data_IF_416348841623
#
_entry.id   IF_416348841623
#
_cell.length_a   1.000
_cell.length_b   1.000
_cell.length_c   1.000
_cell.angle_alpha   90.00
_cell.angle_beta   90.00
_cell.angle_gamma   90.00
#
_symmetry.space_group_name_H-M   'P 1'
#
loop_
_entity.id
_entity.type
_entity.pdbx_description
1 polymer ?
#
# COMPACT_ATOMS: atom_id res chain seq x y z
N UNK A 1 -18.76 -0.34 1.23
CA UNK A 1 -19.76 -0.63 0.17
C UNK A 1 -19.63 0.80 -0.88
N UNK A 2 -19.61 1.43 -0.63
CA UNK A 2 -19.75 2.79 -1.91
C UNK A 2 -18.47 2.60 -2.36
N UNK A 3 -17.62 2.69 -2.20
CA UNK A 3 -16.03 2.85 -2.63
C UNK A 3 -15.60 1.55 -3.40
N UNK A 4 -16.29 0.16 -3.08
CA UNK A 4 -16.24 -0.80 -3.83
C UNK A 4 -17.60 -0.70 -5.18
N UNK A 5 -18.46 -0.16 -4.83
CA UNK A 5 -19.21 -0.41 -6.40
C UNK A 5 -18.72 0.80 -7.02
N UNK A 6 -18.41 2.32 -7.30
CA UNK A 6 -17.78 2.96 -7.83
C UNK A 6 -16.45 2.59 -8.31
N UNK A 7 -15.20 2.01 -7.91
CA UNK A 7 -14.48 1.36 -8.61
C UNK A 7 -14.91 0.23 -9.61
N UNK A 8 -15.93 -0.39 -9.16
CA UNK A 8 -16.38 -1.91 -10.13
C UNK A 8 -16.68 -0.94 -11.28
N UNK A 9 -17.27 0.30 -11.14
CA UNK A 9 -18.16 1.36 -12.52
C UNK A 9 -17.03 1.79 -13.21
N UNK A 10 -15.99 2.11 -12.21
CA UNK A 10 -15.01 2.91 -13.24
C UNK A 10 -13.95 1.80 -13.56
N UNK A 11 -14.20 0.59 -13.52
CA UNK A 11 -13.16 -0.69 -13.83
C UNK A 11 -14.40 -0.92 -15.40
N UNK A 12 -15.64 -0.99 -15.11
CA UNK A 12 -16.33 -1.46 -16.25
C UNK A 12 -16.74 -0.19 -17.57
N UNK A 13 -16.58 1.16 -16.76
CA UNK A 13 -16.54 2.23 -18.24
C UNK A 13 -14.82 2.05 -18.70
N UNK A 14 -14.42 1.97 -18.25
CA UNK A 14 -12.99 1.89 -18.86
C UNK A 14 -12.69 1.15 -19.70
N UNK A 15 -13.27 -0.74 -19.74
CA UNK A 15 -13.36 -1.30 -20.56
C UNK A 15 -14.21 -1.78 -21.43
N UNK A 16 -15.40 -0.71 -21.10
CA UNK A 16 -16.15 -0.33 -22.48
C UNK A 16 -15.68 0.38 -23.34
N UNK A 17 -14.88 1.41 -22.55
CA UNK A 17 -14.57 2.58 -23.49
C UNK A 17 -13.31 2.51 -24.40
N UNK A 18 -12.56 1.49 -24.18
CA UNK A 18 -11.48 0.19 -24.43
C UNK A 18 -12.42 -0.64 -25.97
N UNK A 19 -13.29 -1.09 -25.50
CA UNK A 19 -13.82 -1.86 -26.74
C UNK A 19 -14.66 -0.74 -27.73
N UNK A 20 -15.18 0.40 -27.71
CA UNK A 20 -15.60 1.13 -28.49
C UNK A 20 -14.47 2.01 -28.77
N UNK A 21 -13.11 1.96 -27.78
CA UNK A 21 -12.36 3.23 -29.31
C UNK A 21 -11.44 1.84 -30.05
N UNK A 22 -11.35 0.48 -29.46
CA UNK A 22 -10.46 -0.44 -30.54
C UNK A 22 -11.25 -0.74 -31.66
N UNK A 23 -12.91 -0.72 -31.42
CA UNK A 23 -13.39 -0.77 -32.64
C UNK A 23 -13.49 0.03 -33.99
N UNK A 24 -13.06 1.43 -33.45
CA UNK A 24 -13.52 2.65 -34.45
C UNK A 24 -12.33 3.09 -35.33
N UNK A 25 -11.03 2.80 -35.19
CA UNK A 25 -9.66 2.84 -36.15
C UNK A 25 -8.17 2.20 -35.50
N UNK A 26 -7.99 1.91 -36.34
CA UNK A 26 -6.05 1.13 -35.14
C UNK A 26 -5.41 2.27 -34.83
N UNK A 27 -5.81 3.70 -35.73
CA UNK A 27 -4.80 4.61 -34.79
C UNK A 27 -5.26 4.60 -32.98
N UNK A 28 -6.95 4.76 -32.72
CA UNK A 28 -7.66 5.03 -31.52
C UNK A 28 -6.95 4.08 -31.05
N UNK A 29 -7.33 2.63 -31.44
CA UNK A 29 -6.74 1.60 -30.39
C UNK A 29 -5.40 1.36 -29.92
N UNK A 30 -4.52 1.73 -30.87
CA UNK A 30 -3.23 2.27 -30.58
C UNK A 30 -2.65 3.11 -29.54
N UNK A 31 -3.67 4.15 -29.72
CA UNK A 31 -3.52 5.67 -28.87
C UNK A 31 -3.83 5.39 -27.29
N UNK A 32 -4.88 4.72 -27.21
CA UNK A 32 -5.90 3.86 -26.26
C UNK A 32 -5.21 3.47 -25.08
N UNK A 33 -4.94 1.81 -25.92
CA UNK A 33 -3.68 1.32 -25.28
C UNK A 33 -1.86 1.39 -25.07
N UNK A 34 -1.65 2.43 -25.36
CA UNK A 34 -0.61 3.64 -25.42
C UNK A 34 -0.46 4.52 -24.36
N UNK A 35 -1.55 5.36 -23.73
CA UNK A 35 -2.07 5.65 -22.71
C UNK A 35 -2.43 4.87 -21.65
N UNK A 36 -3.07 3.64 -21.88
CA UNK A 36 -3.34 2.95 -20.65
C UNK A 36 -1.82 1.89 -20.54
N UNK A 37 -1.28 2.08 -21.11
CA UNK A 37 0.19 1.17 -20.98
C UNK A 37 1.17 2.37 -20.12
N UNK A 38 0.84 3.40 -20.34
CA UNK A 38 1.69 5.14 -19.76
C UNK A 38 1.05 4.78 -18.31
N UNK A 39 -0.12 4.89 -18.09
CA UNK A 39 -0.89 4.90 -16.78
C UNK A 39 -0.20 3.72 -16.04
N UNK A 40 -0.38 2.53 -16.50
CA UNK A 40 -0.09 1.15 -15.85
C UNK A 40 1.46 1.75 -15.33
N UNK A 41 2.40 1.74 -16.34
CA UNK A 41 3.65 2.42 -15.77
C UNK A 41 3.80 3.33 -14.81
N UNK A 42 3.31 4.22 -14.91
CA UNK A 42 3.15 5.33 -13.94
C UNK A 42 2.49 4.81 -12.54
N UNK A 43 1.62 3.91 -12.22
CA UNK A 43 1.60 3.37 -11.07
C UNK A 43 2.56 2.44 -10.77
N UNK A 44 3.17 1.52 -11.62
CA UNK A 44 4.58 1.08 -11.06
C UNK A 44 6.21 1.68 -10.86
N UNK A 45 6.06 2.64 -11.47
CA UNK A 45 7.02 4.13 -10.87
C UNK A 45 6.86 4.22 -9.41
N UNK A 46 5.15 4.73 -9.04
CA UNK A 46 4.64 5.16 -7.94
C UNK A 46 4.78 3.76 -6.96
N UNK A 47 4.46 3.05 -7.33
CA UNK A 47 4.75 1.80 -6.10
C UNK A 47 6.29 1.27 -5.71
N UNK A 48 6.88 1.53 -6.61
CA UNK A 48 8.61 1.87 -6.09
C UNK A 48 8.76 3.19 -5.37
N UNK A 49 7.98 4.43 -5.36
CA UNK A 49 8.64 5.44 -4.90
C UNK A 49 6.84 5.91 -4.08
N UNK A 50 6.82 5.39 -3.02
CA UNK A 50 5.31 6.42 -2.22
C UNK A 50 5.76 7.38 -1.33
N UNK A 51 7.38 7.79 -1.69
CA UNK A 51 7.54 8.71 -1.05
C UNK A 51 7.54 10.41 -1.96
N UNK A 52 7.10 9.83 -3.47
CA UNK A 52 6.66 10.20 -4.73
C UNK A 52 5.24 10.55 -4.52
N UNK A 53 4.88 9.42 -4.60
CA UNK A 53 3.07 9.44 -4.87
C UNK A 53 2.13 9.93 -3.22
N UNK A 54 3.25 10.15 -2.04
CA UNK A 54 2.38 10.63 -0.96
C UNK A 54 2.43 12.20 -1.33
N UNK A 55 3.50 12.92 -2.03
CA UNK A 55 3.82 14.52 -2.36
C UNK A 55 3.15 14.67 -3.65
N UNK A 56 2.83 13.48 -4.34
CA UNK A 56 1.76 14.41 -5.41
C UNK A 56 0.34 14.29 -4.63
N UNK A 57 -0.03 12.67 -4.41
CA UNK A 57 -1.37 12.67 -3.89
C UNK A 57 -1.37 12.24 -2.74
N UNK A 58 -1.61 13.87 -2.30
CA UNK A 58 -1.43 14.03 -0.51
C UNK A 58 -2.87 13.92 0.11
N UNK A 59 -3.92 13.66 -0.37
CA UNK A 59 -5.16 13.48 -0.18
C UNK A 59 -5.86 11.83 0.61
N UNK A 60 -6.62 12.80 1.51
CA UNK A 60 -7.09 11.02 2.18
C UNK A 60 -7.67 9.82 1.63
N UNK A 61 -8.69 10.85 0.41
CA UNK A 61 -9.43 9.97 -0.29
C UNK A 61 -8.79 8.95 -1.30
N UNK A 62 -7.38 9.57 -1.78
CA UNK A 62 -6.29 8.85 -2.25
C UNK A 62 -6.15 7.51 -2.07
N UNK A 63 -5.93 7.72 -0.69
CA UNK A 63 -5.39 6.28 -0.18
C UNK A 63 -6.58 4.96 -0.34
N UNK A 64 -7.71 4.92 -0.08
CA UNK A 64 -8.62 3.84 -0.23
C UNK A 64 -9.01 3.50 -2.06
N UNK A 65 -8.08 4.63 -2.59
CA UNK A 65 -8.73 4.43 -3.89
C UNK A 65 -6.92 4.28 -4.92
N UNK A 66 -5.94 4.62 -4.24
CA UNK A 66 -4.44 4.08 -5.42
C UNK A 66 -4.20 2.91 -5.66
N UNK A 67 -4.72 1.44 -4.77
CA UNK A 67 -4.10 0.25 -5.31
C UNK A 67 -4.96 -0.27 -6.00
N UNK A 68 -6.66 0.39 -6.66
CA UNK A 68 -7.88 -0.12 -7.17
C UNK A 68 -7.40 0.60 -8.81
N UNK A 69 -6.93 1.46 -8.80
CA UNK A 69 -7.68 2.38 -10.05
C UNK A 69 -6.61 2.23 -11.40
N UNK A 70 -5.46 1.50 -11.38
CA UNK A 70 -4.80 0.68 -12.59
C UNK A 70 -5.40 -0.22 -13.00
N UNK A 71 -6.28 -0.25 -12.44
CA UNK A 71 -6.88 -1.91 -13.02
C UNK A 71 -8.04 -1.89 -14.36
N UNK A 72 -7.79 -0.06 -14.17
CA UNK A 72 -9.35 0.54 -15.38
C UNK A 72 -8.27 0.76 -16.28
N UNK A 73 -7.39 1.41 -16.80
CA UNK A 73 -6.56 1.29 -17.80
C UNK A 73 -6.08 0.01 -18.11
N UNK A 74 -5.76 -0.57 -17.03
CA UNK A 74 -5.00 -2.32 -17.77
C UNK A 74 -6.51 -2.89 -19.00
N UNK A 75 -7.60 -2.78 -17.60
CA UNK A 75 -8.66 -3.60 -18.07
C UNK A 75 -9.08 -2.83 -19.95
N UNK A 76 -8.84 -1.34 -20.14
CA UNK A 76 -9.11 -0.36 -21.08
C UNK A 76 -8.10 -1.11 -22.26
N UNK A 77 -6.92 -1.34 -21.95
CA UNK A 77 -5.96 -1.41 -23.16
C UNK A 77 -6.02 -2.82 -23.40
N UNK A 78 -6.28 -4.24 -22.79
CA UNK A 78 -6.80 -5.00 -22.77
C UNK A 78 -7.79 -5.29 -23.80
N UNK A 79 -9.06 -4.39 -23.58
CA UNK A 79 -10.55 -4.60 -24.25
C UNK A 79 -10.12 -3.45 -25.52
N UNK A 80 -9.45 -2.60 -26.13
CA UNK A 80 -8.68 -1.89 -27.33
C UNK A 80 -8.35 -3.07 -28.06
N UNK A 81 -7.13 -3.82 -27.20
CA UNK A 81 -6.61 -4.76 -28.25
C UNK A 81 -7.23 -5.82 -28.67
N UNK A 82 -7.99 -6.24 -27.81
CA UNK A 82 -8.77 -7.46 -28.04
C UNK A 82 -9.79 -7.45 -29.38
N UNK A 83 -10.60 -6.36 -29.42
CA UNK A 83 -11.07 -6.03 -30.67
C UNK A 83 -9.86 -5.80 -31.93
N UNK A 84 -9.13 -5.95 -31.93
CA UNK A 84 -7.97 -6.39 -33.31
C UNK A 84 -6.83 -7.38 -33.38
N UNK A 85 -7.24 -8.10 -32.34
CA UNK A 85 -6.91 -9.69 -32.35
C UNK A 85 -7.73 -10.41 -34.07
N UNK A 86 -6.43 -10.92 -34.84
CA UNK A 86 -6.58 -11.38 -36.24
C UNK A 86 -7.16 -12.91 -36.02
N UNK A 87 -6.50 -13.49 -34.90
CA UNK A 87 -7.88 -14.98 -34.48
C UNK A 87 -8.47 -15.18 -33.36
N UNK A 88 -9.53 -16.03 -33.37
CA UNK A 88 -10.47 -16.35 -32.68
C UNK A 88 -9.43 -16.78 -31.38
N UNK A 89 -8.62 -17.42 -31.39
CA UNK A 89 -7.97 -18.40 -30.60
C UNK A 89 -7.38 -17.00 -29.08
N UNK A 90 -6.54 -16.04 -30.04
CA UNK A 90 -6.48 -15.03 -29.48
C UNK A 90 -6.90 -14.15 -28.58
N UNK A 91 -7.99 -13.95 -29.04
CA UNK A 91 -9.74 -12.94 -28.68
C UNK A 91 -9.84 -13.70 -27.84
N UNK A 92 -9.95 -15.15 -27.65
CA UNK A 92 -10.59 -15.52 -26.11
C UNK A 92 -9.04 -15.95 -25.05
N UNK A 93 -8.39 -16.00 -25.38
CA UNK A 93 -7.37 -16.15 -24.45
C UNK A 93 -6.89 -14.45 -24.01
N UNK A 94 -7.12 -13.41 -24.34
CA UNK A 94 -7.40 -12.13 -24.07
C UNK A 94 -8.46 -12.04 -23.48
N UNK A 95 -9.52 -12.66 -23.85
CA UNK A 95 -11.04 -12.41 -23.31
C UNK A 95 -10.58 -13.13 -21.39
N UNK A 96 -10.25 -14.48 -21.55
CA UNK A 96 -10.19 -15.22 -20.39
C UNK A 96 -8.81 -14.09 -19.57
N UNK A 97 -7.59 -14.10 -19.86
CA UNK A 97 -6.70 -13.16 -19.03
C UNK A 97 -7.91 -11.75 -18.53
N UNK A 98 -8.50 -11.25 -19.28
CA UNK A 98 -9.30 -9.89 -18.55
C UNK A 98 -10.16 -10.51 -18.09
N UNK A 99 -11.05 -11.39 -18.13
CA UNK A 99 -11.94 -12.17 -16.54
C UNK A 99 -10.59 -12.32 -15.42
N UNK A 100 -9.62 -12.98 -15.72
CA UNK A 100 -9.17 -13.17 -14.30
C UNK A 100 -8.14 -12.24 -13.81
N UNK A 101 -8.22 -10.90 -14.43
CA UNK A 101 -7.32 -9.80 -13.85
C UNK A 101 -8.69 -9.06 -13.48
N UNK A 102 -9.95 -9.10 -13.90
CA UNK A 102 -10.84 -8.70 -13.11
C UNK A 102 -11.56 -9.11 -12.02
N UNK A 103 -11.12 -10.41 -11.78
CA UNK A 103 -11.32 -11.47 -10.59
C UNK A 103 -10.82 -11.39 -9.70
N UNK A 104 -9.57 -11.45 -9.85
CA UNK A 104 -8.18 -11.21 -9.13
C UNK A 104 -8.20 -9.72 -8.45
N UNK A 105 -8.66 -8.96 -9.44
CA UNK A 105 -8.79 -6.87 -9.16
C UNK A 105 -9.88 -7.12 -8.12
N UNK A 106 -11.03 -7.48 -7.84
CA UNK A 106 -12.22 -7.52 -7.32
C UNK A 106 -12.12 -8.39 -6.03
N UNK A 107 -11.55 -9.47 -5.97
CA UNK A 107 -11.15 -10.04 -4.93
C UNK A 107 -10.30 -9.59 -3.51
N UNK A 108 -9.34 -9.16 -4.36
CA UNK A 108 -8.43 -8.05 -3.72
C UNK A 108 -9.16 -6.68 -3.15
N UNK A 109 -9.70 -6.07 -4.04
CA UNK A 109 -10.80 -4.56 -3.02
C UNK A 109 -11.46 -5.45 -2.40
N UNK A 110 -12.13 -6.73 -2.05
CA UNK A 110 -12.94 -6.44 -1.58
C UNK A 110 -12.35 -7.29 -0.25
N UNK A 111 -11.55 -7.99 -0.33
CA UNK A 111 -10.62 -8.45 0.91
C UNK A 111 -10.26 -6.87 1.67
N UNK A 112 -10.10 -5.63 1.44
CA UNK A 112 -10.01 -4.53 1.47
C UNK A 112 -11.07 -3.93 2.03
N UNK A 113 -12.07 -3.95 1.21
CA UNK A 113 -13.58 -3.19 2.02
C UNK A 113 -14.01 -4.02 2.95
N UNK A 114 -14.04 -5.61 3.05
CA UNK A 114 -15.21 -6.51 3.77
C UNK A 114 -13.94 -7.20 4.58
N UNK A 115 -13.12 -6.60 5.04
CA UNK A 115 -11.92 -7.60 6.00
C UNK A 115 -13.13 -7.02 7.30
N UNK A 116 -13.07 -7.98 8.12
CA UNK A 116 -13.34 -8.42 9.25
C UNK A 116 -12.62 -7.29 10.58
N UNK A 117 -13.05 -6.46 10.92
CA UNK A 117 -12.52 -5.91 11.82
C UNK A 117 -11.89 -6.52 13.66
N UNK A 118 -13.15 -7.60 13.66
CA UNK A 118 -13.03 -8.05 14.62
C UNK A 118 -11.26 -9.47 15.08
N UNK A 119 -11.33 -9.56 13.68
CA UNK A 119 -9.82 -10.52 13.66
C UNK A 119 -8.67 -9.77 14.12
N UNK A 120 -9.04 -8.13 13.99
CA UNK A 120 -7.84 -7.45 14.72
C UNK A 120 -7.57 -7.49 16.36
N UNK A 121 -7.47 -7.90 17.23
CA UNK A 121 -7.04 -7.89 18.54
C UNK A 121 -6.00 -7.40 19.19
N UNK A 122 -4.91 -7.22 18.75
CA UNK A 122 -3.92 -6.16 18.96
C UNK A 122 -4.05 -5.22 19.78
N UNK A 123 -3.32 -5.38 21.29
CA UNK A 123 -3.81 -4.25 22.09
C UNK A 123 -2.17 -3.74 22.67
N UNK A 124 -1.97 -2.25 22.79
CA UNK A 124 -1.16 -2.05 23.40
C UNK A 124 -0.43 -2.55 24.32
N UNK A 125 0.56 -2.94 24.99
CA UNK A 125 1.27 -3.46 25.87
C UNK A 125 1.48 -1.95 26.57
N UNK A 126 1.82 -2.52 28.11
CA UNK A 126 2.48 -1.07 29.34
C UNK A 126 3.91 -0.16 28.73
N UNK A 127 4.39 -0.93 27.40
CA UNK A 127 5.30 0.00 26.65
C UNK A 127 4.74 0.96 25.38
N UNK A 128 3.58 0.92 25.08
CA UNK A 128 3.11 0.91 23.77
C UNK A 128 3.12 0.14 22.72
N UNK A 129 3.37 -1.20 23.34
CA UNK A 129 3.71 -2.51 21.75
C UNK A 129 2.55 -2.62 21.66
N UNK A 130 2.32 -2.88 20.07
CA UNK A 130 0.85 -3.35 20.00
C UNK A 130 1.24 -4.83 18.70
N UNK A 131 1.22 -5.84 19.45
CA UNK A 131 1.62 -7.33 18.70
C UNK A 131 0.78 -7.64 17.22
N UNK A 132 0.70 -7.60 16.02
CA UNK A 132 -0.05 -8.53 15.28
C UNK A 132 -0.99 -9.58 15.33
N UNK A 133 -2.34 -9.04 15.20
CA UNK A 133 -3.22 -10.95 15.45
C UNK A 133 -3.12 -11.48 13.98
N UNK A 134 -3.18 -11.09 12.87
CA UNK A 134 -3.29 -11.70 11.58
C UNK A 134 -1.72 -11.47 10.99
N UNK A 135 -1.71 -12.46 9.93
CA UNK A 135 -0.46 -12.35 8.85
C UNK A 135 -0.52 -11.50 8.02
N UNK A 136 -1.29 -10.30 8.19
CA UNK A 136 -1.71 -9.19 7.20
C UNK A 136 -1.41 -7.80 7.93
N UNK A 137 -1.44 -7.80 9.55
CA UNK A 137 -2.27 -6.28 10.04
C UNK A 137 -0.67 -6.52 10.94
N UNK A 138 0.57 -6.69 10.10
CA UNK A 138 1.94 -5.68 10.62
C UNK A 138 1.92 -4.24 10.30
N UNK A 139 1.78 -4.13 9.52
CA UNK A 139 1.72 -2.54 9.43
C UNK A 139 0.60 -1.46 10.36
N UNK A 140 -0.22 -2.22 10.35
CA UNK A 140 -1.46 -1.76 11.36
C UNK A 140 -1.16 -1.68 12.80
N UNK A 141 -0.99 -2.65 12.95
CA UNK A 141 0.12 -2.99 14.66
C UNK A 141 1.40 -2.17 14.84
N UNK A 142 2.19 -1.90 13.75
CA UNK A 142 3.35 -0.95 13.59
C UNK A 142 3.00 0.94 13.90
N UNK A 143 1.84 0.80 12.76
CA UNK A 143 1.35 2.06 13.26
C UNK A 143 1.08 2.34 14.62
N UNK A 144 -0.14 1.78 15.09
CA UNK A 144 -0.61 1.78 16.40
C UNK A 144 0.36 1.93 17.36
N UNK A 145 1.55 0.87 17.08
CA UNK A 145 2.66 0.81 18.49
C UNK A 145 3.48 2.25 18.26
N UNK A 146 3.78 2.60 17.44
CA UNK A 146 4.33 4.27 16.80
C UNK A 146 3.13 5.07 17.09
N UNK A 147 1.85 5.54 17.23
CA UNK A 147 0.92 5.95 18.09
C UNK A 147 1.54 6.24 19.37
N UNK A 148 1.32 4.96 19.80
CA UNK A 148 1.16 4.77 21.10
C UNK A 148 2.55 5.31 22.01
N UNK A 149 4.03 5.16 20.84
CA UNK A 149 5.05 5.79 21.60
C UNK A 149 5.28 6.86 21.37
N UNK A 150 4.19 7.90 20.80
CA UNK A 150 3.99 9.44 20.83
C UNK A 150 3.19 9.79 21.72
N UNK A 151 2.28 9.00 22.39
CA UNK A 151 1.56 9.50 23.90
C UNK A 151 0.17 9.36 22.83
N UNK A 152 -0.05 8.72 21.60
CA UNK A 152 -1.44 9.01 21.68
C UNK A 152 -2.14 7.44 21.53
N UNK A 153 -3.20 7.11 22.04
CA UNK A 153 -3.66 5.68 22.49
C UNK A 153 -3.91 4.77 20.85
N UNK A 154 -3.82 4.08 20.93
CA UNK A 154 -4.02 3.27 19.18
C UNK A 154 -3.96 1.74 19.68
N UNK A 155 -5.25 0.90 19.23
CA UNK A 155 -4.74 -0.78 18.77
C UNK A 155 -4.87 -1.00 17.56
N UNK A 156 -4.53 -2.11 17.26
CA UNK A 156 -4.27 -3.18 15.69
C UNK A 156 -6.02 -2.71 14.97
N UNK A 157 -6.89 -2.79 15.60
CA UNK A 157 -8.38 -2.69 14.96
C UNK A 157 -8.61 -1.74 14.40
N UNK A 158 -8.40 -0.44 15.29
CA UNK A 158 -8.58 0.95 14.69
C UNK A 158 -7.34 1.20 13.67
N UNK A 159 -6.46 1.09 13.97
CA UNK A 159 -5.39 1.29 13.08
C UNK A 159 -5.31 0.43 11.93
N UNK A 160 -5.72 -0.73 11.69
CA UNK A 160 -6.15 -1.73 10.56
C UNK A 160 -7.11 -0.77 9.80
N UNK A 161 -8.15 -0.41 9.91
CA UNK A 161 -9.53 0.49 9.41
C UNK A 161 -9.02 1.46 8.85
N UNK A 162 -8.00 2.45 9.48
CA UNK A 162 -7.54 3.56 9.17
C UNK A 162 -6.35 3.82 8.37
N UNK A 163 -5.73 2.57 8.29
CA UNK A 163 -4.54 2.24 7.42
C UNK A 163 -5.00 1.54 6.39
N UNK A 164 -6.06 1.08 6.02
CA UNK A 164 -7.15 0.79 4.82
C UNK A 164 -6.38 -1.16 4.43
N UNK A 165 -6.10 -1.70 5.71
CA UNK A 165 -5.59 -3.12 5.46
C UNK A 165 -6.20 -3.93 4.71
N UNK A 166 -5.59 -4.68 3.96
CA UNK A 166 -5.80 -5.73 3.02
C UNK A 166 -5.62 -7.08 3.37
N UNK A 167 -6.66 -7.68 3.63
CA UNK A 167 -6.72 -8.95 4.74
C UNK A 167 -6.03 -9.91 4.09
N UNK A 168 -5.19 -9.83 2.70
CA UNK A 168 -4.42 -10.52 2.23
C UNK A 168 -2.88 -9.99 1.88
N UNK A 169 -2.95 -8.52 1.04
CA UNK A 169 -1.51 -7.40 1.22
C UNK A 169 -1.48 -6.94 1.78
N UNK A 170 -1.83 -6.76 2.70
CA UNK A 170 -1.75 -5.71 3.89
C UNK A 170 -1.57 -4.73 3.98
N UNK A 171 -0.62 -3.86 4.52
CA UNK A 171 -0.73 -2.70 4.64
C UNK A 171 0.54 -1.53 3.85
N UNK A 172 0.30 -1.16 2.90
CA UNK A 172 1.51 -0.62 2.08
C UNK A 172 1.51 1.06 3.17
N UNK A 173 2.72 1.52 2.28
CA UNK A 173 3.06 2.82 2.95
C UNK A 173 2.23 4.18 3.52
N UNK A 174 1.09 4.32 2.38
CA UNK A 174 0.51 5.11 2.32
C UNK A 174 -0.37 5.15 3.22
N UNK A 175 -1.06 3.58 3.34
CA UNK A 175 -1.79 3.63 4.38
C UNK A 175 -1.21 3.44 5.68
N UNK A 176 -0.39 3.56 6.07
CA UNK A 176 0.98 3.42 7.23
C UNK A 176 0.75 4.89 7.36
N UNK A 177 1.32 5.62 6.41
CA UNK A 177 0.94 7.25 6.98
C UNK A 177 -0.25 7.77 6.88
N UNK A 178 -1.40 7.71 6.45
CA UNK A 178 -2.98 7.89 6.57
C UNK A 178 -2.78 7.70 7.96
N UNK A 179 -3.10 6.46 8.12
CA UNK A 179 -3.33 5.58 9.46
C UNK A 179 -2.91 7.34 10.81
N UNK A 180 -1.50 7.01 10.15
CA UNK A 180 -0.62 7.78 11.47
C UNK A 180 -1.07 9.45 11.38
N UNK A 181 -1.76 9.76 10.46
CA UNK A 181 -1.97 10.91 10.17
C UNK A 181 -3.54 11.39 11.04
N UNK A 182 -4.52 10.46 10.36
CA UNK A 182 -5.92 10.39 11.03
C UNK A 182 -5.49 10.41 12.88
N UNK A 183 -4.89 9.44 13.28
CA UNK A 183 -4.47 9.00 14.62
C UNK A 183 -3.83 10.35 15.28
N UNK A 184 -2.51 10.97 14.83
CA UNK A 184 -1.50 12.05 15.90
C UNK A 184 -2.60 13.05 15.75
N UNK A 185 -3.30 13.30 14.48
CA UNK A 185 -4.18 14.91 14.57
C UNK A 185 -2.75 16.30 13.50
N UNK A 186 -3.30 17.32 13.70
CA UNK A 186 -2.73 18.20 12.88
C UNK A 186 -1.47 18.85 13.45
N UNK A 187 -1.42 18.55 14.77
CA UNK A 187 -0.44 18.67 15.37
C UNK A 187 0.86 17.92 15.12
N UNK A 188 0.67 17.10 14.00
CA UNK A 188 2.06 16.37 13.61
C UNK A 188 2.38 16.52 11.97
N UNK A 189 3.20 15.85 11.91
CA UNK A 189 4.00 16.19 10.25
C UNK A 189 4.15 14.85 10.40
N UNK A 190 3.36 13.85 9.30
CA UNK A 190 3.92 12.62 8.96
C UNK A 190 4.12 12.63 7.79
N UNK A 191 5.10 11.69 7.32
CA UNK A 191 5.81 11.76 6.06
C UNK A 191 6.61 10.72 5.64
N UNK A 192 6.28 10.02 4.53
CA UNK A 192 6.63 8.37 3.68
C UNK A 192 8.15 9.26 3.16
N UNK A 193 9.46 8.70 3.66
CA UNK A 193 10.86 9.46 3.27
C UNK A 193 11.42 8.02 2.90
N UNK A 194 12.64 8.81 1.89
CA UNK A 194 13.63 7.56 1.54
C UNK A 194 15.02 8.00 2.95
N UNK A 195 15.30 7.28 3.73
CA UNK A 195 16.31 7.26 4.67
C UNK A 195 17.45 6.06 4.66
N UNK A 196 18.53 6.76 5.20
CA UNK A 196 20.07 6.00 5.37
C UNK A 196 20.40 5.89 6.53
N UNK A 197 21.46 4.60 7.17
CA UNK A 197 21.56 4.93 8.47
C UNK A 197 22.42 6.18 8.54
N UNK A 198 22.93 6.56 7.80
CA UNK A 198 23.63 8.18 8.86
C UNK A 198 22.28 8.96 8.88
N UNK A 199 21.38 9.24 7.74
CA UNK A 199 20.15 9.99 8.57
C UNK A 199 19.54 9.51 9.51
N UNK A 200 19.35 8.20 10.08
CA UNK A 200 19.10 7.39 10.94
C UNK A 200 19.12 8.28 12.37
N UNK A 201 20.53 8.74 12.47
CA UNK A 201 20.90 9.61 13.63
C UNK A 201 20.21 10.94 14.09
N UNK A 202 19.69 11.46 12.63
CA UNK A 202 19.17 12.52 12.75
C UNK A 202 17.59 12.36 12.55
N UNK A 203 16.93 10.91 12.20
CA UNK A 203 15.49 10.52 11.65
C UNK A 203 14.56 10.97 13.19
N UNK A 204 13.66 11.61 13.28
CA UNK A 204 12.54 11.60 14.16
C UNK A 204 11.88 10.33 14.81
N UNK A 205 12.62 9.16 15.86
CA UNK A 205 12.01 8.74 16.47
C UNK A 205 11.06 8.66 17.01
N UNK A 206 10.12 7.74 17.66
CA UNK A 206 10.15 6.84 16.74
C UNK A 206 9.51 6.45 15.44
N UNK A 207 9.87 5.70 14.37
CA UNK A 207 9.71 5.75 13.10
C UNK A 207 9.36 4.25 12.36
N UNK A 208 8.10 4.67 11.59
CA UNK A 208 7.84 2.73 11.04
C UNK A 208 8.76 2.67 10.15
N UNK A 209 9.43 1.34 10.01
CA UNK A 209 10.28 1.28 8.58
C UNK A 209 10.02 -0.17 8.03
N UNK A 210 10.10 -0.30 6.62
CA UNK A 210 9.82 -1.57 5.56
C UNK A 210 11.32 -1.97 5.76
N UNK A 211 10.62 -3.32 6.40
CA UNK A 211 11.90 -4.56 6.07
C UNK A 211 11.67 -5.91 4.93
N UNK A 212 12.28 -6.32 4.76
CA UNK A 212 12.45 -7.79 3.70
C UNK A 212 12.16 -8.57 5.16
N UNK A 213 11.08 -9.71 5.02
CA UNK A 213 10.90 -10.97 5.78
C UNK A 213 10.86 -12.11 4.98
N UNK A 214 10.63 -12.20 3.96
CA UNK A 214 10.93 -13.56 2.61
C UNK A 214 10.96 -12.70 1.88
N UNK A 215 11.71 -13.81 0.47
CA UNK A 215 11.36 -12.96 -1.03
C UNK A 215 10.22 -13.07 -1.06
N UNK A 216 9.83 -11.53 -1.67
CA UNK A 216 8.73 -11.08 -2.23
C UNK A 216 7.37 -10.68 -0.99
N UNK A 217 8.04 -11.01 0.18
CA UNK A 217 6.99 -10.13 0.97
C UNK A 217 8.11 -9.18 1.96
N UNK A 218 7.28 -7.88 2.06
CA UNK A 218 7.71 -7.42 2.81
C UNK A 218 7.22 -7.25 4.40
N UNK A 219 7.69 -6.03 5.08
CA UNK A 219 7.08 -6.50 6.73
C UNK A 219 7.36 -4.86 7.32
N UNK A 220 6.80 -4.76 8.26
CA UNK A 220 6.29 -3.56 9.35
C UNK A 220 6.99 -3.48 10.55
N UNK A 221 7.94 -2.84 10.58
CA UNK A 221 8.56 -2.72 12.09
C UNK A 221 8.81 -1.18 12.61
N UNK A 222 9.09 -0.78 14.08
CA UNK A 222 9.30 0.11 14.35
C UNK A 222 10.31 0.50 14.97
N UNK A 223 11.11 1.20 14.33
CA UNK A 223 12.63 2.06 15.16
C UNK A 223 12.48 2.35 16.12
N UNK A 224 12.38 2.09 17.43
CA UNK A 224 12.29 3.03 18.45
C UNK A 224 13.54 4.24 18.91
N UNK A 225 14.95 3.38 19.19
CA UNK A 225 16.14 3.89 18.98
C UNK A 225 17.38 3.92 17.96
N UNK A 226 17.98 4.40 18.30
CA UNK A 226 19.20 4.64 16.92
C UNK A 226 20.27 5.06 17.58
N UNK A 227 21.51 4.17 17.48
CA UNK A 227 23.02 4.08 18.04
C UNK A 227 24.12 4.24 17.02
N UNK A 228 24.78 4.44 17.03
CA UNK A 228 25.79 4.86 16.61
C UNK A 228 26.59 3.10 15.43
N UNK A 229 25.73 1.72 16.44
CA UNK A 229 25.95 0.67 14.96
C UNK A 229 24.98 -0.08 15.66
N UNK A 230 23.80 0.26 15.98
CA UNK A 230 22.83 -0.38 16.29
C UNK A 230 21.55 -0.06 16.12
N UNK A 231 20.58 -0.50 16.24
CA UNK A 231 19.10 0.14 16.34
C UNK A 231 18.06 -1.40 17.04
N UNK A 232 17.15 -0.35 18.00
CA UNK A 232 16.17 -0.83 18.65
C UNK A 232 14.92 -0.89 18.04
N UNK A 233 14.46 -2.54 17.62
CA UNK A 233 13.16 -2.16 17.12
C UNK A 233 12.10 -3.17 17.23
N UNK A 234 10.82 -2.22 17.53
CA UNK A 234 9.75 -3.09 18.03
C UNK A 234 9.35 -4.01 16.71
N UNK A 235 9.29 -5.19 16.55
CA UNK A 235 8.64 -6.16 15.80
C UNK A 235 6.99 -6.83 16.12
N UNK A 236 5.95 -6.68 15.28
CA UNK A 236 4.86 -6.66 15.36
C UNK A 236 4.31 -7.82 15.54
N UNK A 237 5.60 -8.63 15.05
CA UNK A 237 5.25 -10.49 15.42
C UNK A 237 5.30 -10.74 17.19
N UNK A 238 5.87 -9.74 17.65
CA UNK A 238 5.86 -9.69 19.44
C UNK A 238 7.76 -9.48 19.72
N UNK A 239 8.29 -8.83 18.70
CA UNK A 239 9.69 -8.94 19.43
C UNK A 239 9.98 -7.15 20.03
N UNK A 240 10.63 -6.98 20.63
CA UNK A 240 11.76 -5.56 21.08
C UNK A 240 13.01 -6.54 20.71
N UNK A 241 13.86 -5.78 19.84
CA UNK A 241 15.42 -6.17 19.59
C UNK A 241 15.99 -5.19 19.28
N UNK A 242 17.59 -5.69 19.60
CA UNK A 242 18.34 -4.48 19.21
C UNK A 242 19.05 -5.73 18.10
N UNK A 243 19.26 -4.79 16.94
CA UNK A 243 19.71 -4.93 15.79
C UNK A 243 20.90 -4.22 15.34
N UNK A 244 22.26 -4.92 14.85
CA UNK A 244 23.06 -4.37 14.92
C UNK A 244 22.87 -3.47 13.39
N UNK A 245 23.91 -2.40 12.87
CA UNK A 245 24.20 -1.74 11.52
C UNK A 245 23.75 -3.14 10.60
N UNK A 246 24.84 -4.04 10.37
CA UNK A 246 24.46 -4.86 9.16
C UNK A 246 23.49 -5.58 9.18
N UNK A 247 22.86 -6.42 10.80
CA UNK A 247 21.47 -7.20 10.24
C UNK A 247 20.16 -5.85 10.15
N UNK A 248 20.22 -4.78 10.21
CA UNK A 248 18.88 -3.83 9.81
C UNK A 248 19.19 -3.45 8.79
N UNK A 249 20.45 -3.46 7.96
CA UNK A 249 20.37 -2.82 6.51
C UNK A 249 20.39 -3.97 5.76
N UNK A 250 20.87 -5.54 5.75
CA UNK A 250 20.32 -6.26 5.21
C UNK A 250 18.88 -6.44 4.73
N UNK A 251 18.32 -5.97 5.40
CA UNK A 251 16.50 -6.26 5.47
C UNK A 251 15.98 -4.88 5.28
N UNK A 252 16.13 -3.95 5.56
CA UNK A 252 15.85 -2.67 5.31
C UNK A 252 15.52 -2.02 4.03
N UNK A 253 14.48 -1.77 3.36
CA UNK A 253 14.29 -1.06 2.26
C UNK A 253 14.97 0.06 1.92
N UNK A 254 15.24 0.67 2.89
CA UNK A 254 15.48 2.19 3.10
C UNK A 254 14.03 3.27 3.08
N UNK A 255 13.34 2.69 3.48
CA UNK A 255 11.88 3.42 3.27
C UNK A 255 11.27 3.77 4.80
N UNK A 256 10.69 4.88 5.40
CA UNK A 256 10.03 5.03 6.61
C UNK A 256 8.80 5.36 6.82
N UNK A 257 8.26 5.59 7.32
CA UNK A 257 6.95 6.77 7.72
C UNK A 257 7.54 7.65 8.92
N UNK A 258 8.03 8.55 9.07
CA UNK A 258 8.29 9.37 10.23
C UNK A 258 7.30 10.36 10.65
N UNK A 259 7.26 10.40 12.13
CA UNK A 259 6.28 11.60 12.37
C UNK A 259 7.20 12.60 13.24
N UNK A 260 6.75 14.46 13.34
CA UNK A 260 7.49 14.89 13.95
C UNK A 260 6.32 16.01 14.10
N UNK A 261 6.60 16.78 15.21
CA UNK A 261 5.52 17.73 16.40
C UNK A 261 6.04 18.71 15.28
N UNK A 262 4.76 19.67 15.44
CA UNK A 262 4.80 21.01 14.59
C UNK A 262 5.34 21.77 15.72
#
# INVERSE_FOLDING_TARGET
>A
MIPFVLTLVFWGGATAAGVVLGRRSVRSAAITAGVCAFLVLVRVFLRFHPDIEDAVFPWDWYVPAHPWWVFAPALGAVAAGAGRMSTPVARIGVGVFAVLLFTVATRNLALTVFADPETYTGIADRRGDVRQSTDHSCGAAAAATMANRLGVPADERTMAERCHTNAFLGTDALGVAHGLRATLGENWTVRIERSTWDRLATTPLPAAAVVKFQLWVDHWVVVLESEADSVVVSDPAGRVRRLSRAEFLDRWRGLMVTARRR
#
